data_IF_400914518992
#
_entry.id   IF_400914518992
#
_cell.length_a   1.000
_cell.length_b   1.000
_cell.length_c   1.000
_cell.angle_alpha   90.00
_cell.angle_beta   90.00
_cell.angle_gamma   90.00
#
_symmetry.space_group_name_H-M   'P 1'
#
loop_
_entity.id
_entity.type
_entity.pdbx_description
1 polymer ?
#
# COMPACT_ATOMS: atom_id res chain seq x y z
N UNK A 1 10.70 -12.71 9.16
CA UNK A 1 11.94 -12.23 7.93
C UNK A 1 10.66 -11.68 7.07
N UNK A 2 10.81 -10.30 6.91
CA UNK A 2 9.85 -9.68 5.88
C UNK A 2 10.28 -9.75 4.43
N UNK A 3 9.72 -9.78 3.10
CA UNK A 3 10.59 -9.60 2.13
C UNK A 3 11.07 -10.66 1.37
N UNK A 4 9.98 -11.82 0.97
CA UNK A 4 10.02 -13.13 0.54
C UNK A 4 9.81 -12.51 -0.80
N UNK A 5 10.62 -13.45 -1.77
CA UNK A 5 10.24 -12.94 -3.64
C UNK A 5 9.22 -14.19 -4.16
N UNK A 6 8.01 -13.76 -3.95
CA UNK A 6 7.10 -14.02 -4.74
C UNK A 6 7.20 -14.46 -6.10
N UNK A 7 7.93 -13.47 -7.59
CA UNK A 7 7.77 -13.44 -8.82
C UNK A 7 8.55 -12.70 -9.02
N UNK A 8 8.09 -12.55 -10.75
CA UNK A 8 8.72 -11.70 -11.22
C UNK A 8 7.82 -11.02 -12.32
N UNK A 9 7.41 -9.69 -12.17
CA UNK A 9 7.18 -8.94 -13.41
C UNK A 9 7.71 -8.55 -14.61
N UNK A 10 7.62 -8.72 -15.46
CA UNK A 10 7.98 -8.34 -16.73
C UNK A 10 6.87 -7.73 -18.13
N UNK A 11 7.96 -6.74 -18.75
CA UNK A 11 7.10 -6.24 -19.44
C UNK A 11 8.63 -6.02 -20.92
N UNK A 12 7.48 -6.94 -22.16
CA UNK A 12 8.21 -7.02 -23.36
C UNK A 12 8.53 -5.85 -24.55
N UNK A 13 9.22 -5.52 -25.27
CA UNK A 13 9.38 -5.00 -26.08
C UNK A 13 8.13 -3.97 -27.19
N UNK A 14 7.27 -5.47 -26.98
CA UNK A 14 5.54 -5.12 -27.15
C UNK A 14 4.81 -4.28 -26.21
N UNK A 15 5.30 -3.92 -24.76
CA UNK A 15 4.32 -3.42 -23.94
C UNK A 15 3.35 -4.39 -23.34
N UNK A 16 3.90 -6.00 -23.64
CA UNK A 16 2.88 -6.98 -22.97
C UNK A 16 3.72 -7.60 -21.70
N UNK A 17 2.86 -6.70 -20.27
CA UNK A 17 3.29 -7.70 -19.64
C UNK A 17 3.06 -9.22 -18.92
N UNK A 18 4.14 -9.47 -17.96
CA UNK A 18 4.34 -11.32 -18.15
C UNK A 18 4.33 -11.00 -16.63
N UNK A 19 3.92 -12.09 -15.25
CA UNK A 19 4.27 -12.42 -14.32
C UNK A 19 4.44 -14.13 -14.31
N UNK A 20 5.52 -14.23 -13.54
CA UNK A 20 6.10 -15.50 -13.51
C UNK A 20 6.44 -15.74 -11.93
N UNK A 21 5.83 -16.79 -11.08
CA UNK A 21 6.47 -17.21 -9.80
C UNK A 21 7.79 -17.65 -9.59
N UNK A 22 8.41 -16.94 -8.65
CA UNK A 22 9.65 -17.96 -7.87
C UNK A 22 9.81 -19.04 -7.70
N UNK A 23 10.76 -20.08 -8.34
CA UNK A 23 11.24 -21.01 -8.12
C UNK A 23 10.94 -21.66 -6.42
N UNK A 24 11.63 -20.45 -5.61
CA UNK A 24 11.61 -20.54 -4.08
C UNK A 24 10.20 -20.09 -3.87
N UNK A 25 9.67 -19.64 -4.09
CA UNK A 25 7.88 -19.29 -3.81
C UNK A 25 7.29 -20.73 -4.06
N UNK A 26 7.20 -21.35 -5.35
CA UNK A 26 6.42 -22.32 -5.85
C UNK A 26 7.00 -23.41 -4.71
N UNK A 27 8.17 -23.50 -4.16
CA UNK A 27 8.37 -24.78 -3.42
C UNK A 27 8.04 -24.81 -2.19
N UNK A 28 7.15 -23.68 -1.59
CA UNK A 28 6.42 -24.05 -0.52
C UNK A 28 5.73 -24.68 -0.24
N UNK A 29 5.29 -24.77 0.74
CA UNK A 29 4.01 -25.60 1.21
C UNK A 29 2.95 -24.86 1.70
N UNK A 30 3.27 -23.38 2.22
CA UNK A 30 2.54 -22.69 2.79
C UNK A 30 2.31 -21.32 1.48
N UNK A 31 2.73 -21.87 0.34
CA UNK A 31 2.30 -20.84 -1.31
C UNK A 31 0.90 -20.41 -1.24
N UNK A 32 0.62 -19.05 -1.41
CA UNK A 32 -0.34 -18.52 -2.27
C UNK A 32 -0.30 -18.28 -3.37
N UNK A 33 -0.86 -18.41 -4.32
CA UNK A 33 -1.24 -17.58 -5.36
C UNK A 33 -1.74 -16.31 -5.13
N UNK A 34 -0.96 -15.42 -5.99
CA UNK A 34 -1.65 -13.95 -5.59
C UNK A 34 -2.91 -13.42 -6.55
N UNK A 35 -3.44 -14.22 -7.44
CA UNK A 35 -4.85 -14.13 -7.48
C UNK A 35 -5.39 -15.52 -8.10
N UNK A 36 -6.64 -15.70 -7.86
CA UNK A 36 -7.63 -16.98 -8.09
C UNK A 36 -7.24 -17.19 -9.60
N UNK A 37 -6.76 -16.40 -10.86
CA UNK A 37 -6.37 -16.79 -11.97
C UNK A 37 -5.02 -16.45 -12.70
N UNK A 38 -4.25 -16.52 -10.81
CA UNK A 38 -2.70 -16.07 -11.57
C UNK A 38 -2.40 -18.18 -10.50
N UNK A 39 -2.78 -18.85 -11.16
CA UNK A 39 -2.14 -20.27 -10.80
C UNK A 39 -0.69 -20.61 -10.39
N UNK A 40 -0.47 -21.49 -9.08
CA UNK A 40 0.99 -21.63 -8.63
C UNK A 40 1.21 -22.58 -9.62
N UNK A 41 2.28 -22.34 -10.30
CA UNK A 41 2.71 -23.12 -11.96
C UNK A 41 4.04 -22.35 -11.87
N UNK A 42 4.62 -23.08 -12.70
CA UNK A 42 6.24 -22.27 -13.38
C UNK A 42 6.18 -21.84 -14.55
N UNK A 43 5.30 -21.48 -15.26
CA UNK A 43 4.33 -20.95 -16.33
C UNK A 43 4.62 -19.22 -16.27
N UNK A 44 4.85 -18.73 -17.19
CA UNK A 44 4.60 -17.58 -17.51
C UNK A 44 3.54 -16.63 -17.25
N UNK A 45 2.12 -16.17 -17.31
CA UNK A 45 1.43 -15.81 -17.10
C UNK A 45 1.63 -14.56 -18.08
N UNK A 46 0.87 -14.46 -19.05
CA UNK A 46 0.71 -13.10 -19.69
C UNK A 46 -0.70 -12.39 -20.52
N UNK A 47 -0.93 -10.90 -20.48
CA UNK A 47 -1.95 -10.73 -21.41
C UNK A 47 -2.68 -9.97 -20.67
N UNK A 48 -4.13 -9.70 -20.67
CA UNK A 48 -5.03 -8.46 -20.28
C UNK A 48 -5.33 -8.71 -18.66
N UNK A 49 -5.12 -10.29 -18.36
CA UNK A 49 -5.52 -10.06 -16.86
C UNK A 49 -4.34 -9.74 -15.78
N UNK A 50 -3.18 -9.67 -16.60
CA UNK A 50 -1.79 -9.59 -15.64
C UNK A 50 -1.72 -8.31 -15.84
N UNK A 51 -1.80 -7.70 -17.05
CA UNK A 51 -2.22 -5.86 -17.22
C UNK A 51 -3.18 -5.50 -16.21
N UNK A 52 -3.98 -6.14 -15.97
CA UNK A 52 -5.57 -5.43 -15.19
C UNK A 52 -5.34 -5.65 -14.14
N UNK A 53 -4.42 -7.03 -13.20
CA UNK A 53 -4.52 -7.01 -11.98
C UNK A 53 -3.64 -5.93 -11.67
N UNK A 54 -2.09 -5.80 -11.90
CA UNK A 54 -1.34 -4.56 -11.73
C UNK A 54 -1.57 -3.18 -11.51
N UNK A 55 -2.39 -2.44 -12.72
CA UNK A 55 -3.30 -1.41 -13.07
C UNK A 55 -3.91 -1.51 -11.72
N UNK A 56 -4.39 -2.25 -10.98
CA UNK A 56 -5.50 -1.92 -9.87
C UNK A 56 -4.96 -1.62 -9.05
N UNK A 57 -3.23 -1.68 -8.58
CA UNK A 57 -2.72 -1.58 -7.97
C UNK A 57 -2.43 0.00 -7.95
N UNK A 58 -2.58 0.20 -9.49
CA UNK A 58 -2.29 2.05 -9.22
C UNK A 58 -3.26 3.45 -8.99
N UNK A 59 -3.02 4.19 -8.93
CA UNK A 59 -4.11 5.11 -8.84
C UNK A 59 -4.93 5.90 -10.01
N UNK A 60 -6.15 6.19 -10.33
CA UNK A 60 -7.03 6.16 -10.92
C UNK A 60 -7.88 7.57 -11.12
N UNK A 61 -8.21 7.69 -12.44
CA UNK A 61 -8.42 9.21 -13.16
C UNK A 61 -7.22 10.05 -12.50
N UNK A 62 -7.84 11.70 -12.31
CA UNK A 62 -7.29 12.71 -12.44
C UNK A 62 -5.48 12.94 -11.55
N UNK A 63 -5.69 11.54 -10.80
CA UNK A 63 -4.17 11.44 -9.73
C UNK A 63 -3.72 10.50 -10.82
N UNK A 64 -3.95 9.47 -11.27
CA UNK A 64 -2.77 8.83 -12.24
C UNK A 64 -2.46 9.76 -13.39
N UNK A 65 -3.32 10.56 -14.05
CA UNK A 65 -2.97 11.54 -15.11
C UNK A 65 -1.78 12.65 -14.31
N UNK A 66 -2.02 12.76 -13.04
CA UNK A 66 -0.74 13.75 -12.91
C UNK A 66 0.58 13.11 -12.14
N UNK A 67 0.43 11.79 -11.65
CA UNK A 67 1.69 11.34 -11.48
C UNK A 67 2.25 10.39 -12.76
N UNK A 68 1.51 9.81 -13.61
CA UNK A 68 2.12 10.09 -15.08
C UNK A 68 2.58 11.60 -15.70
N UNK A 69 2.40 12.37 -15.51
CA UNK A 69 2.77 13.62 -16.25
C UNK A 69 4.33 13.99 -15.68
N UNK A 70 4.41 13.96 -14.12
CA UNK A 70 5.15 13.89 -13.06
C UNK A 70 6.89 13.34 -13.48
N UNK A 71 5.99 11.91 -14.16
CA UNK A 71 7.20 10.62 -14.63
C UNK A 71 7.70 11.07 -16.05
N UNK A 72 7.04 12.10 -16.52
CA UNK A 72 6.91 11.92 -18.23
C UNK A 72 6.71 10.61 -18.84
N UNK A 73 5.44 9.73 -18.36
CA UNK A 73 5.10 8.75 -18.94
C UNK A 73 3.80 8.40 -19.31
N UNK A 74 3.46 7.99 -20.50
CA UNK A 74 2.03 7.99 -20.64
C UNK A 74 1.02 7.55 -19.33
N UNK A 75 0.03 7.92 -18.88
CA UNK A 75 -1.17 7.38 -17.79
C UNK A 75 -1.22 6.04 -18.54
N UNK A 76 -1.25 5.76 -19.50
CA UNK A 76 -1.49 4.06 -19.88
C UNK A 76 -0.39 3.11 -19.72
N UNK A 77 1.13 3.66 -19.38
CA UNK A 77 2.45 2.80 -19.00
C UNK A 77 2.15 2.53 -17.85
N UNK A 78 1.91 1.31 -17.56
CA UNK A 78 1.31 0.81 -16.29
C UNK A 78 2.85 0.29 -15.40
N UNK A 79 3.38 -0.37 -16.20
CA UNK A 79 4.81 -0.75 -16.33
C UNK A 79 5.68 0.55 -15.35
N UNK A 80 5.89 1.18 -15.69
CA UNK A 80 6.48 2.51 -16.00
C UNK A 80 5.90 3.33 -14.32
N UNK A 81 4.45 3.39 -14.30
CA UNK A 81 3.62 3.83 -13.06
C UNK A 81 4.34 2.93 -11.70
N UNK A 82 4.22 1.75 -12.23
CA UNK A 82 4.47 0.53 -10.67
C UNK A 82 5.98 0.80 -10.51
N UNK A 83 7.03 0.98 -11.36
CA UNK A 83 8.44 1.40 -10.96
C UNK A 83 8.51 2.40 -10.23
N UNK A 84 7.91 3.32 -10.40
CA UNK A 84 7.63 4.27 -9.54
C UNK A 84 7.02 4.08 -8.28
N UNK A 85 5.51 3.75 -8.15
CA UNK A 85 4.82 3.45 -6.94
C UNK A 85 4.48 2.55 -6.06
N UNK A 86 5.34 1.15 -6.56
CA UNK A 86 4.84 -0.44 -6.37
C UNK A 86 5.77 -0.46 -4.99
N UNK A 87 6.55 0.77 -4.36
CA UNK A 87 7.20 0.34 -2.86
C UNK A 87 6.33 -0.23 -2.04
N UNK A 88 5.00 0.66 -2.31
CA UNK A 88 3.73 0.33 -0.94
C UNK A 88 2.38 0.31 -1.66
N UNK A 89 2.47 -0.82 -2.15
CA UNK A 89 0.83 -1.10 -2.54
C UNK A 89 -0.09 -1.64 -1.48
N UNK A 90 -1.80 -1.74 -2.42
CA UNK A 90 -2.72 -2.46 -1.14
C UNK A 90 -2.48 -3.74 -1.21
N UNK A 91 -2.82 -4.35 -0.21
CA UNK A 91 -2.22 -5.71 0.36
C UNK A 91 -0.91 -5.76 0.84
N UNK A 92 -0.02 -6.83 0.63
CA UNK A 92 1.27 -7.50 1.19
C UNK A 92 2.12 -7.22 0.48
N UNK A 93 2.08 -6.73 -0.90
CA UNK A 93 3.07 -7.17 -2.08
C UNK A 93 3.68 -5.51 -2.23
N UNK A 94 4.50 -5.79 -2.26
CA UNK A 94 6.03 -4.50 -3.00
C UNK A 94 6.53 -5.17 -3.90
N UNK A 95 6.29 -3.71 -5.27
CA UNK A 95 7.52 -4.09 -6.70
C UNK A 95 8.56 -2.94 -6.41
N UNK A 96 10.18 -4.03 -6.35
CA UNK A 96 10.89 -3.64 -6.56
C UNK A 96 11.71 -3.79 -7.44
N UNK A 97 12.36 -2.72 -8.11
CA UNK A 97 13.36 -2.78 -9.25
C UNK A 97 14.13 -3.63 -9.48
N UNK A 98 14.62 -4.89 -10.61
CA UNK A 98 15.27 -5.90 -10.68
C UNK A 98 16.43 -5.84 -10.04
N UNK A 99 16.97 -6.64 -8.89
CA UNK A 99 18.48 -6.53 -8.29
C UNK A 99 18.11 -5.87 -6.97
N UNK A 100 17.16 -5.13 -7.16
CA UNK A 100 17.09 -4.43 -5.43
C UNK A 100 16.17 -5.72 -4.02
N UNK A 101 16.91 -5.68 -3.33
CA UNK A 101 16.16 -6.38 -2.17
C UNK A 101 15.23 -5.81 -0.96
N UNK A 102 14.46 -6.19 -0.21
CA UNK A 102 13.35 -5.40 0.57
C UNK A 102 14.32 -4.85 1.86
N UNK A 103 14.09 -3.69 1.85
CA UNK A 103 15.05 -2.53 3.30
C UNK A 103 15.00 -3.53 4.39
N UNK A 104 16.28 -3.71 4.98
CA UNK A 104 16.26 -4.26 6.51
C UNK A 104 15.49 -3.62 7.06
N UNK A 105 16.08 -2.42 6.83
CA UNK A 105 15.56 -0.96 7.67
C UNK A 105 13.88 -0.63 7.28
N UNK A 106 13.11 -0.47 7.48
CA UNK A 106 11.81 0.36 7.04
C UNK A 106 12.63 1.89 7.57
N UNK A 107 12.80 3.02 5.91
CA UNK A 107 13.03 4.21 6.30
C UNK A 107 11.65 5.17 6.15
N UNK A 108 11.77 6.03 7.20
CA UNK A 108 10.80 6.98 7.01
C UNK A 108 11.05 8.52 7.19
N UNK A 109 10.32 9.67 6.56
CA UNK A 109 10.85 10.98 6.58
C UNK A 109 9.21 11.98 7.27
N UNK A 110 10.20 12.31 8.55
CA UNK A 110 8.93 12.82 9.58
C UNK A 110 8.10 13.97 8.22
N UNK A 111 7.02 14.04 8.92
CA UNK A 111 6.14 14.81 8.19
C UNK A 111 5.21 16.19 9.45
N UNK A 112 5.00 17.08 8.71
CA UNK A 112 4.35 18.20 9.77
C UNK A 112 3.33 18.02 9.19
N UNK A 113 2.06 18.72 9.91
CA UNK A 113 0.32 18.83 9.30
C UNK A 113 1.15 20.20 7.96
N UNK A 114 1.54 20.91 7.73
CA UNK A 114 1.77 21.84 7.15
C UNK A 114 2.24 21.17 5.47
N UNK A 115 3.48 20.20 5.73
CA UNK A 115 3.58 19.67 4.82
C UNK A 115 2.58 18.99 4.02
N UNK A 116 1.94 17.75 4.51
CA UNK A 116 0.73 17.09 4.24
C UNK A 116 -0.55 18.25 3.63
N UNK A 117 -0.65 19.01 4.40
CA UNK A 117 -1.57 20.15 3.38
C UNK A 117 -0.90 20.58 2.40
N UNK A 118 0.39 20.54 2.36
CA UNK A 118 1.17 20.98 1.07
C UNK A 118 1.05 20.44 -0.33
N UNK A 119 1.43 18.96 0.30
CA UNK A 119 1.18 17.82 -0.36
C UNK A 119 -0.15 18.10 -1.49
N UNK A 120 -1.24 17.70 -0.09
CA UNK A 120 -2.34 17.61 -1.22
C UNK A 120 -3.22 18.60 -1.86
N UNK A 121 -2.78 20.07 -1.51
CA UNK A 121 -2.88 21.07 -2.32
C UNK A 121 -1.49 21.16 -4.02
N UNK A 122 -0.80 20.61 -3.77
CA UNK A 122 0.30 20.34 -4.84
C UNK A 122 0.33 19.59 -5.57
N UNK A 123 -0.01 18.51 -4.76
CA UNK A 123 0.39 16.86 -5.74
C UNK A 123 -1.00 15.91 -5.59
N UNK A 124 -2.00 16.37 -5.13
CA UNK A 124 -3.54 15.47 -4.69
C UNK A 124 -2.77 14.46 -3.34
N UNK A 125 -1.94 14.62 -2.40
CA UNK A 125 -1.83 13.59 -1.67
C UNK A 125 -0.63 12.77 -2.58
N UNK A 126 0.19 12.86 -3.21
CA UNK A 126 1.09 12.19 -4.20
C UNK A 126 2.26 12.65 -3.67
N UNK A 127 3.31 11.86 -2.73
CA UNK A 127 4.53 12.51 -2.68
C UNK A 127 5.47 12.76 -3.48
N UNK A 128 5.51 13.47 -4.67
CA UNK A 128 6.14 14.20 -5.32
C UNK A 128 7.52 14.72 -5.26
N UNK A 129 8.44 14.31 -5.88
CA UNK A 129 10.39 14.87 -5.00
C UNK A 129 10.40 14.79 -3.73
N UNK A 130 9.46 14.27 -3.09
CA UNK A 130 10.27 14.36 -1.19
C UNK A 130 11.49 13.08 -1.16
N UNK A 131 12.49 13.56 -0.80
CA UNK A 131 13.83 13.09 -0.37
C UNK A 131 14.50 12.33 -1.37
N UNK A 132 14.33 12.97 -2.69
CA UNK A 132 15.08 13.13 -3.98
C UNK A 132 14.41 11.98 -4.80
N UNK A 133 13.06 11.96 -4.48
CA UNK A 133 12.06 10.95 -5.49
C UNK A 133 12.13 9.18 -4.75
N UNK A 134 13.04 9.42 -3.36
CA UNK A 134 12.96 7.58 -2.93
C UNK A 134 10.98 7.52 -2.39
N UNK A 135 10.18 8.52 -2.11
CA UNK A 135 8.99 7.92 -1.66
C UNK A 135 8.26 7.43 -3.13
N UNK A 136 8.06 6.17 -3.08
CA UNK A 136 7.52 5.21 -3.89
C UNK A 136 5.99 4.37 -3.28
N UNK A 137 4.74 5.22 -3.12
CA UNK A 137 4.15 5.48 -2.81
C UNK A 137 2.47 5.55 -3.53
N UNK A 138 2.17 4.33 -4.13
CA UNK A 138 0.67 5.08 -4.36
C UNK A 138 -0.46 4.22 -3.50
N UNK A 139 -2.02 4.46 -3.38
CA UNK A 139 -2.74 3.90 -3.24
C UNK A 139 -3.90 3.87 -4.50
N UNK A 140 -4.16 2.80 -4.79
CA UNK A 140 -5.33 2.85 -5.61
C UNK A 140 -6.77 3.61 -5.90
N UNK A 141 -7.49 4.18 -6.86
CA UNK A 141 -8.60 4.90 -6.58
C UNK A 141 -8.31 5.80 -7.14
N UNK A 142 -9.67 6.68 -7.14
CA UNK A 142 -9.84 8.00 -8.06
C UNK A 142 -9.81 9.67 -6.86
N UNK A 143 -9.90 9.45 -5.78
CA UNK A 143 -10.01 10.24 -4.64
C UNK A 143 -8.24 10.83 -4.10
N UNK A 144 -8.22 12.03 -4.08
CA UNK A 144 -7.03 12.35 -3.25
C UNK A 144 -6.57 11.60 -2.11
N UNK A 145 -5.59 10.79 -2.00
CA UNK A 145 -5.21 10.37 -0.58
C UNK A 145 -3.73 10.45 -0.72
N UNK A 146 -3.73 9.81 0.66
CA UNK A 146 -2.22 9.63 0.81
C UNK A 146 -1.37 8.11 2.02
N UNK A 147 -0.53 7.72 2.08
CA UNK A 147 -0.22 6.96 2.79
C UNK A 147 1.06 7.02 3.65
N UNK A 148 0.37 6.96 4.62
CA UNK A 148 1.68 7.51 5.90
C UNK A 148 2.06 6.67 6.86
N UNK A 149 2.87 6.71 7.50
CA UNK A 149 3.39 6.12 8.49
C UNK A 149 2.44 6.82 9.99
N UNK A 150 2.43 6.20 10.99
CA UNK A 150 1.75 7.46 12.67
C UNK A 150 2.23 6.13 13.58
N UNK A 151 3.60 6.47 14.33
CA UNK A 151 3.96 6.47 15.12
C UNK A 151 3.01 6.04 16.10
N UNK A 152 3.08 5.12 17.08
CA UNK A 152 2.66 4.64 18.20
C UNK A 152 2.64 6.40 19.35
N UNK A 153 3.77 6.97 18.99
CA UNK A 153 3.62 8.28 19.80
C UNK A 153 2.77 9.61 19.58
N UNK A 154 2.06 9.01 17.89
CA UNK A 154 1.33 10.00 17.36
C UNK A 154 1.94 10.73 16.21
N UNK A 155 3.25 10.53 16.12
CA UNK A 155 4.26 10.88 15.01
C UNK A 155 4.10 10.82 13.17
N UNK A 156 3.85 11.75 13.17
CA UNK A 156 3.61 11.26 10.85
C UNK A 156 4.66 11.21 10.23
N UNK A 157 4.81 10.16 9.53
CA UNK A 157 6.44 10.26 8.15
C UNK A 157 5.51 9.52 7.09
N UNK A 158 5.88 10.18 6.16
CA UNK A 158 6.41 9.14 4.59
C UNK A 158 6.95 7.86 4.75
N UNK A 159 6.61 6.77 4.57
CA UNK A 159 7.29 5.66 4.12
C UNK A 159 8.34 6.03 2.35
N UNK A 160 9.77 5.62 3.11
CA UNK A 160 10.65 5.63 1.87
C UNK A 160 10.68 3.86 1.25
N UNK A 161 11.05 4.54 -0.43
CA UNK A 161 11.39 3.04 -0.69
C UNK A 161 10.47 2.21 -0.69
N UNK A 162 10.70 0.90 0.20
CA UNK A 162 9.41 -0.30 0.23
C UNK A 162 8.91 -0.33 1.68
N UNK A 163 9.62 0.36 2.39
CA UNK A 163 9.18 0.84 3.92
C UNK A 163 7.44 0.74 3.93
N UNK A 164 6.28 0.42 5.00
CA UNK A 164 5.34 -0.08 4.83
C UNK A 164 4.39 1.49 5.54
N UNK A 165 3.54 2.16 4.96
CA UNK A 165 2.83 2.42 5.51
C UNK A 165 1.63 1.93 6.45
N UNK A 166 0.96 2.62 7.30
CA UNK A 166 -0.18 2.24 8.32
C UNK A 166 -1.03 3.07 8.62
N UNK A 167 -1.65 3.85 7.88
CA UNK A 167 -2.56 5.01 7.93
C UNK A 167 -3.18 5.81 6.56
N UNK A 168 -4.38 5.69 5.83
CA UNK A 168 -4.38 6.05 4.68
C UNK A 168 -4.90 7.74 5.35
N UNK A 169 -4.41 8.86 4.79
CA UNK A 169 -5.18 9.84 5.22
C UNK A 169 -5.84 10.37 4.00
N UNK A 170 -6.78 11.09 3.96
CA UNK A 170 -8.24 11.44 2.83
C UNK A 170 -8.60 12.64 3.12
N UNK A 171 -8.37 13.81 2.70
CA UNK A 171 -8.65 15.17 2.67
C UNK A 171 -10.25 15.09 2.37
N UNK A 172 -10.64 16.48 3.11
CA UNK A 172 -12.05 16.83 2.36
C UNK A 172 -11.85 17.28 0.64
N UNK A 173 -12.58 16.47 -0.01
CA UNK A 173 -12.62 16.60 -1.79
C UNK A 173 -13.08 18.31 -2.27
N UNK A 174 -12.16 19.46 -2.21
CA UNK A 174 -12.38 20.58 -2.36
C UNK A 174 -12.72 20.69 -4.15
N UNK A 175 -12.57 19.87 -4.77
CA UNK A 175 -12.91 19.81 -6.27
C UNK A 175 -13.97 19.31 -6.57
N UNK A 176 -15.04 18.81 -5.70
CA UNK A 176 -16.70 18.12 -5.81
C UNK A 176 -17.40 18.98 -4.69
N UNK A 177 -17.53 20.64 -5.79
CA UNK A 177 -18.14 21.72 -5.19
C UNK A 177 -20.04 21.27 -4.21
N UNK A 178 -20.29 20.58 -4.99
CA UNK A 178 -21.89 19.42 -4.03
C UNK A 178 -21.64 18.41 -2.88
N UNK A 179 -20.38 18.51 -2.96
CA UNK A 179 -20.15 17.03 -1.35
C UNK A 179 -18.65 17.84 -0.68
N UNK A 180 -19.47 18.89 0.25
CA UNK A 180 -18.60 19.31 1.28
C UNK A 180 -18.95 18.08 2.75
N UNK A 181 -17.10 18.77 3.54
CA UNK A 181 -16.84 18.15 4.54
C UNK A 181 -16.89 16.10 4.15
N UNK A 182 -16.13 15.95 2.86
CA UNK A 182 -16.24 14.58 2.66
C UNK A 182 -15.27 13.97 4.17
N UNK A 183 -14.68 14.59 4.45
CA UNK A 183 -13.52 13.41 5.81
C UNK A 183 -14.83 13.48 6.55
N UNK A 184 -15.32 14.43 7.02
CA UNK A 184 -16.36 14.40 8.44
C UNK A 184 -17.27 13.36 8.11
N UNK A 185 -17.84 13.23 6.82
CA UNK A 185 -18.73 12.41 6.80
C UNK A 185 -18.47 10.81 6.60
N UNK A 186 -16.95 10.59 5.85
CA UNK A 186 -16.38 9.20 6.06
C UNK A 186 -15.85 8.88 7.56
N UNK A 187 -15.50 9.79 8.50
CA UNK A 187 -15.12 9.52 9.55
C UNK A 187 -16.65 9.07 10.43
N UNK A 188 -17.65 9.94 10.38
CA UNK A 188 -18.94 9.82 11.03
C UNK A 188 -19.83 8.29 10.57
N UNK A 189 -19.61 8.14 9.42
CA UNK A 189 -19.94 6.80 8.39
C UNK A 189 -19.39 5.69 9.27
N UNK A 190 -18.05 5.59 9.14
CA UNK A 190 -17.58 4.52 9.62
C UNK A 190 -17.66 4.29 10.79
N UNK A 191 -17.89 5.47 11.67
CA UNK A 191 -17.50 5.63 12.90
C UNK A 191 -19.04 4.93 13.86
N UNK A 192 -19.88 5.30 12.56
CA UNK A 192 -21.72 4.18 13.05
C UNK A 192 -21.38 3.50 12.57
N UNK A 193 -20.83 3.02 11.75
CA UNK A 193 -21.25 1.31 10.76
C UNK A 193 -19.67 0.62 12.26
N UNK A 194 -18.64 1.01 13.22
CA UNK A 194 -18.40 0.42 14.51
C UNK A 194 -19.33 0.37 15.83
N UNK A 195 -20.45 1.51 15.70
CA UNK A 195 -21.08 1.45 16.60
C UNK A 195 -21.83 0.33 16.33
N UNK A 196 -22.59 0.21 15.36
CA UNK A 196 -23.73 -1.29 15.07
C UNK A 196 -23.29 -2.52 15.08
N UNK A 197 -21.73 -2.69 15.19
CA UNK A 197 -21.36 -3.76 15.23
C UNK A 197 -20.63 -4.44 13.84
N UNK A 198 -20.47 -3.41 12.47
CA UNK A 198 -19.81 -3.85 11.47
C UNK A 198 -18.52 -4.02 12.03
N UNK A 199 -17.81 -5.04 11.12
CA UNK A 199 -16.14 -5.03 11.04
C UNK A 199 -15.83 -4.04 10.39
N UNK A 200 -15.19 -2.97 10.47
CA UNK A 200 -14.61 -1.83 9.55
C UNK A 200 -13.23 -1.47 10.16
N UNK A 201 -12.06 -0.72 9.50
CA UNK A 201 -11.17 -0.23 9.48
C UNK A 201 -11.73 1.37 10.80
N UNK A 202 -10.54 1.14 11.65
CA UNK A 202 -10.51 2.29 12.55
C UNK A 202 -9.93 3.68 11.97
N UNK A 203 -10.98 4.71 12.35
CA UNK A 203 -11.19 6.00 11.57
C UNK A 203 -11.01 6.69 12.90
N UNK A 204 -10.45 7.99 12.13
CA UNK A 204 -10.82 9.28 13.07
C UNK A 204 -10.83 10.69 12.09
N UNK A 205 -11.58 11.03 12.59
CA UNK A 205 -11.16 12.64 11.36
C UNK A 205 -10.10 13.39 12.60
N UNK A 206 -9.35 14.02 11.98
CA UNK A 206 -7.94 14.82 11.95
C UNK A 206 -8.39 16.14 12.08
N UNK A 207 -8.70 17.15 12.55
CA UNK A 207 -9.00 18.84 12.28
C UNK A 207 -7.66 19.08 12.06
N UNK A 208 -6.53 18.94 12.49
CA UNK A 208 -5.44 19.43 12.05
C UNK A 208 -5.18 19.35 10.77
N UNK A 209 -5.50 18.30 9.47
CA UNK A 209 -5.36 18.10 8.78
C UNK A 209 -6.90 18.17 7.82
N UNK A 210 -7.43 18.74 8.29
CA UNK A 210 -8.94 18.66 7.62
C UNK A 210 -9.20 17.30 6.88
N UNK A 211 -9.14 15.90 7.35
CA UNK A 211 -8.55 14.86 6.67
C UNK A 211 -9.64 13.37 7.90
N UNK A 212 -9.65 12.57 6.90
CA UNK A 212 -9.78 11.64 7.66
C UNK A 212 -8.49 10.39 7.43
N UNK A 213 -8.87 10.10 8.92
CA UNK A 213 -6.85 9.22 9.24
C UNK A 213 -7.67 7.61 9.06
N UNK A 214 -7.54 6.86 8.39
CA UNK A 214 -8.00 5.35 8.43
C UNK A 214 -6.57 4.46 8.47
N UNK A 215 -6.72 3.43 10.10
CA UNK A 215 -6.03 2.55 9.94
C UNK A 215 -5.84 1.44 8.63
N UNK A 216 -4.85 0.94 8.21
CA UNK A 216 -4.61 0.21 7.07
C UNK A 216 -5.26 -1.14 7.81
N UNK A 217 -6.25 -1.69 7.30
CA UNK A 217 -6.18 -3.11 7.44
C UNK A 217 -5.32 -4.81 7.20
N UNK A 218 -4.78 -3.90 5.95
CA UNK A 218 -3.79 -5.16 5.23
C UNK A 218 -2.61 -4.54 5.89
N UNK A 219 -2.49 -3.92 7.50
CA UNK A 219 -0.73 -3.96 7.90
C UNK A 219 -1.18 -4.03 9.42
N UNK A 220 -0.14 -4.22 10.14
CA UNK A 220 -0.07 -5.25 11.36
C UNK A 220 0.92 -4.62 12.12
N UNK A 221 0.97 -4.34 13.36
CA UNK A 221 2.19 -3.73 14.59
C UNK A 221 2.41 -5.29 14.95
N UNK A 222 4.40 -5.43 14.56
CA UNK A 222 4.42 -6.29 15.46
C UNK A 222 5.01 -5.70 16.86
N UNK A 223 4.92 -6.04 17.64
CA UNK A 223 5.89 -6.02 19.19
C UNK A 223 6.98 -6.82 19.36
N UNK A 224 8.24 -6.23 19.77
CA UNK A 224 9.45 -6.69 19.73
C UNK A 224 9.51 -6.97 20.93
N UNK A 225 9.74 -8.15 21.39
CA UNK A 225 9.97 -8.58 22.94
C UNK A 225 11.20 -7.87 23.80
N UNK A 226 11.18 -7.05 24.41
CA UNK A 226 11.90 -6.60 25.34
C UNK A 226 13.52 -7.11 25.52
N UNK A 227 14.43 -8.28 24.96
CA UNK A 227 15.09 -8.92 25.56
C UNK A 227 16.47 -8.64 23.86
N UNK A 228 15.88 -7.03 23.04
CA UNK A 228 16.28 -7.12 21.93
C UNK A 228 16.16 -5.75 21.82
N UNK A 229 16.64 -4.41 22.01
CA UNK A 229 16.37 -2.76 21.56
C UNK A 229 15.99 -2.44 20.11
N UNK A 230 14.93 -2.80 20.05
CA UNK A 230 14.84 -1.60 19.00
C UNK A 230 13.20 -1.54 18.05
N UNK A 231 12.15 -0.94 18.57
CA UNK A 231 11.06 -0.76 18.15
C UNK A 231 10.92 -1.01 16.66
N UNK A 232 11.20 -1.73 15.85
CA UNK A 232 10.56 -1.85 14.09
C UNK A 232 8.99 -2.96 14.19
N UNK A 233 8.17 -2.19 12.86
CA UNK A 233 7.18 -2.79 12.84
C UNK A 233 7.80 -3.65 11.90
N UNK A 234 7.81 -5.10 11.71
CA UNK A 234 8.29 -5.97 11.25
C UNK A 234 7.15 -7.45 11.52
N UNK A 235 6.73 -7.51 10.47
CA UNK A 235 6.30 -8.98 10.62
C UNK A 235 6.66 -10.47 11.50
N UNK A 236 6.15 -11.19 12.33
CA UNK A 236 5.30 -11.69 12.73
C UNK A 236 4.33 -12.10 13.98
N UNK A 237 2.84 -12.42 13.80
CA UNK A 237 2.18 -13.18 14.33
C UNK A 237 0.22 -13.26 13.70
N UNK A 238 -0.07 -14.30 13.77
CA UNK A 238 -1.18 -14.53 13.38
C UNK A 238 -2.48 -14.01 14.65
N UNK A 239 -3.99 -13.31 14.06
CA UNK A 239 -5.26 -13.31 14.81
C UNK A 239 -6.23 -13.49 13.99
N UNK A 240 -6.88 -14.58 14.38
CA UNK A 240 -8.54 -15.10 13.59
C UNK A 240 -9.31 -13.88 14.25
N UNK A 241 -10.28 -13.39 12.98
CA UNK A 241 -11.47 -13.01 14.02
C UNK A 241 -12.21 -13.98 13.93
N UNK A 242 -12.83 -13.53 15.10
CA UNK A 242 -13.72 -14.44 16.14
C UNK A 242 -14.78 -14.61 15.44
N UNK A 243 -15.26 -15.88 15.49
CA UNK A 243 -16.94 -16.72 14.99
C UNK A 243 -16.21 -17.97 15.26
N UNK A 244 -16.79 -18.34 16.55
CA UNK A 244 -17.31 -19.45 17.65
C UNK A 244 -16.40 -20.88 16.89
N UNK A 245 -15.80 -21.48 17.89
CA UNK A 245 -15.12 -22.84 18.19
C UNK A 245 -14.44 -23.44 17.41
N UNK A 246 -13.00 -23.95 18.38
CA UNK A 246 -12.08 -25.24 17.96
C UNK A 246 -10.57 -25.00 17.19
N UNK A 247 -9.43 -25.08 18.01
CA UNK A 247 -8.93 -23.75 17.77
C UNK A 247 -7.76 -25.66 16.62
N UNK A 248 -7.19 -25.15 15.72
CA UNK A 248 -6.45 -26.15 14.82
C UNK A 248 -5.98 -25.14 13.31
N UNK A 249 -4.71 -24.52 13.13
CA UNK A 249 -3.86 -24.73 11.87
C UNK A 249 -4.17 -22.73 12.21
N UNK A 250 -3.18 -22.08 11.80
CA UNK A 250 -2.91 -20.92 11.22
C UNK A 250 -2.37 -20.59 9.98
N UNK A 251 -2.83 -19.44 9.66
CA UNK A 251 -2.20 -19.14 8.02
C UNK A 251 -1.52 -17.42 8.57
N UNK A 252 -0.39 -17.36 7.78
CA UNK A 252 0.45 -16.13 8.27
C UNK A 252 0.22 -15.58 6.79
N UNK A 253 0.09 -13.75 6.97
CA UNK A 253 0.34 -13.28 5.72
C UNK A 253 1.78 -12.63 6.03
N UNK A 254 2.61 -13.07 5.30
CA UNK A 254 4.05 -12.46 4.87
C UNK A 254 3.79 -11.55 4.16
N UNK A 255 5.08 -10.18 4.35
CA UNK A 255 4.89 -9.17 3.71
C UNK A 255 5.71 -9.98 2.22
N UNK A 256 5.79 -9.27 0.90
CA UNK A 256 5.93 -10.26 -0.27
C UNK A 256 6.18 -9.04 -1.38
N UNK A 257 7.35 -9.13 -2.05
CA UNK A 257 8.08 -8.68 -2.91
C UNK A 257 7.85 -9.38 -4.23
N UNK A 258 7.64 -8.53 -5.26
CA UNK A 258 8.11 -8.71 -6.70
C UNK A 258 9.39 -7.87 -7.48
N UNK A 259 9.92 -8.83 -8.42
CA UNK A 259 11.05 -7.79 -9.23
C UNK A 259 10.76 -8.02 -10.74
#
# INVERSE_FOLDING_TARGET
MTGELIGHLREDDGGVMAFGYSRLWLARTDAIPLAPNLPLDEQWHAGEFVAAYFDNLLPEGGVRDFAARALHVSPGNVFALLERFGGDTAGALALLPQGQLPSPKPRYLPMTHEAVHKCFASSRGIPINLAGGEARIALAGAQDKMAVFIAPTGAMAIPLGDAPSSHIVKPSMDHRAHLPQTAINEALVMGLAAAIGLDVAPVRYAPELDAAVIARYDRQWVAICNACTRTTCAKPWVLSLGGSTNPREGRRCPCVALQ
#
